data_IF_020906093832
#
_entry.id   IF_020906093832
#
_cell.length_a   1.000
_cell.length_b   1.000
_cell.length_c   1.000
_cell.angle_alpha   90.00
_cell.angle_beta   90.00
_cell.angle_gamma   90.00
#
_symmetry.space_group_name_H-M   'P 1'
#
loop_
_entity.id
_entity.type
_entity.pdbx_description
1 polymer ?
#
# COMPACT_ATOMS: atom_id res chain seq x y z
N UNK A 1 -22.68 81.37 17.11
CA UNK A 1 -21.33 80.44 17.14
C UNK A 1 -22.37 79.40 15.71
N UNK A 2 -22.60 79.82 14.77
CA UNK A 2 -21.12 79.25 13.81
C UNK A 2 -21.35 78.10 14.29
N UNK A 3 -20.59 77.13 13.25
CA UNK A 3 -20.69 76.96 11.71
C UNK A 3 -21.12 74.95 10.95
N UNK A 4 -21.98 74.55 10.67
CA UNK A 4 -21.34 73.60 9.72
C UNK A 4 -22.47 73.63 8.29
N UNK A 5 -20.87 73.56 7.47
CA UNK A 5 -20.84 73.69 6.10
C UNK A 5 -19.82 72.68 5.83
N UNK A 6 -20.00 71.41 5.15
CA UNK A 6 -19.67 70.84 3.80
C UNK A 6 -18.26 70.43 3.93
N UNK A 7 -18.07 69.10 3.50
CA UNK A 7 -18.15 68.69 1.74
C UNK A 7 -17.61 66.94 2.08
N UNK A 8 -18.59 66.49 1.91
CA UNK A 8 -18.65 65.81 0.55
C UNK A 8 -17.35 64.30 0.07
N UNK A 9 -18.06 63.64 -0.79
CA UNK A 9 -17.78 62.00 -1.30
C UNK A 9 -17.64 61.10 -0.81
N UNK A 10 -18.12 59.90 -1.63
CA UNK A 10 -17.86 58.41 -1.57
C UNK A 10 -18.81 57.64 -0.88
N UNK A 11 -19.83 57.05 -1.67
CA UNK A 11 -20.15 56.07 -2.07
C UNK A 11 -19.67 54.85 -1.46
N UNK A 12 -21.13 54.33 -1.25
CA UNK A 12 -20.67 52.33 -1.60
C UNK A 12 -19.86 51.66 -0.99
N UNK A 13 -19.68 51.25 0.45
CA UNK A 13 -19.24 50.07 0.68
C UNK A 13 -21.19 49.48 1.34
N UNK A 14 -21.64 48.74 0.64
CA UNK A 14 -22.35 47.55 0.23
C UNK A 14 -21.99 46.85 1.45
N UNK A 15 -22.74 46.61 2.75
CA UNK A 15 -22.65 45.69 3.35
C UNK A 15 -22.27 43.65 2.15
N UNK A 16 -20.91 43.85 2.70
CA UNK A 16 -20.74 42.48 1.99
C UNK A 16 -21.07 41.33 2.85
N UNK A 17 -22.06 41.08 2.97
CA UNK A 17 -22.75 39.70 3.07
C UNK A 17 -21.89 38.72 2.24
N UNK A 18 -21.05 38.57 2.77
CA UNK A 18 -20.28 37.34 1.96
C UNK A 18 -21.34 36.19 1.99
N UNK A 19 -21.63 35.81 0.71
CA UNK A 19 -22.44 34.70 0.65
C UNK A 19 -21.26 33.58 0.53
N UNK A 20 -21.04 33.28 1.68
CA UNK A 20 -20.49 31.78 1.99
C UNK A 20 -21.32 30.85 0.97
N UNK A 21 -20.84 30.05 0.65
CA UNK A 21 -22.01 28.69 0.06
C UNK A 21 -22.17 28.13 1.06
N UNK A 22 -23.40 27.75 1.65
CA UNK A 22 -23.36 26.35 1.96
C UNK A 22 -22.51 25.05 2.33
N UNK A 23 -22.48 25.15 1.34
CA UNK A 23 -22.00 23.65 0.71
C UNK A 23 -20.22 23.86 1.16
N UNK A 24 -19.68 24.77 1.40
CA UNK A 24 -18.38 25.19 2.29
C UNK A 24 -18.69 24.91 3.50
N UNK A 25 -19.43 24.91 4.13
CA UNK A 25 -19.56 24.96 5.61
C UNK A 25 -19.45 23.47 6.13
N UNK A 26 -20.29 22.49 5.05
CA UNK A 26 -20.33 20.81 4.68
C UNK A 26 -19.14 20.20 4.44
N UNK A 27 -18.51 21.08 3.61
CA UNK A 27 -17.06 20.59 3.16
C UNK A 27 -16.13 20.48 4.48
N UNK A 28 -15.94 21.26 5.19
CA UNK A 28 -15.21 21.82 6.28
C UNK A 28 -15.48 21.14 7.94
N UNK A 29 -16.65 20.63 7.82
CA UNK A 29 -17.39 19.81 9.14
C UNK A 29 -17.07 18.36 8.91
N UNK A 30 -17.29 18.52 7.63
CA UNK A 30 -16.58 16.78 6.85
C UNK A 30 -15.25 16.37 7.07
N UNK A 31 -14.45 17.60 6.30
CA UNK A 31 -13.04 17.28 6.67
C UNK A 31 -12.81 17.25 8.08
N UNK A 32 -13.41 18.29 9.35
CA UNK A 32 -12.80 18.40 10.65
C UNK A 32 -13.39 16.81 11.18
N UNK A 33 -14.60 16.39 10.82
CA UNK A 33 -15.12 15.45 11.56
C UNK A 33 -13.86 14.07 11.30
N UNK A 34 -13.32 14.40 10.19
CA UNK A 34 -12.25 13.07 9.14
C UNK A 34 -11.00 13.07 10.05
N UNK A 35 -10.66 14.61 10.36
CA UNK A 35 -9.20 14.63 11.08
C UNK A 35 -9.67 14.04 13.06
N UNK A 36 -10.77 14.94 13.30
CA UNK A 36 -11.10 13.53 14.68
C UNK A 36 -10.92 12.34 14.50
N UNK A 37 -11.42 11.24 13.29
CA UNK A 37 -11.56 10.29 13.26
C UNK A 37 -10.20 9.52 13.11
N UNK A 38 -9.24 10.22 12.62
CA UNK A 38 -7.95 9.70 12.37
C UNK A 38 -7.08 10.30 13.57
N UNK A 39 -7.33 10.84 14.40
CA UNK A 39 -6.88 11.06 15.74
C UNK A 39 -7.05 10.05 16.49
N UNK A 40 -8.29 9.59 16.64
CA UNK A 40 -9.41 8.54 17.45
C UNK A 40 -8.93 7.59 16.97
N UNK A 41 -8.33 6.97 15.89
CA UNK A 41 -7.98 6.09 15.04
C UNK A 41 -6.48 5.68 15.43
N UNK A 42 -5.73 6.64 15.73
CA UNK A 42 -3.76 6.43 16.22
C UNK A 42 -4.42 6.39 17.28
N UNK A 43 -4.73 6.77 18.43
CA UNK A 43 -4.94 6.39 19.79
C UNK A 43 -5.50 4.76 20.71
N UNK A 44 -6.19 3.95 19.23
CA UNK A 44 -6.75 3.14 19.34
C UNK A 44 -5.74 2.23 19.15
N UNK A 45 -4.59 2.26 17.95
CA UNK A 45 -3.42 1.75 17.68
C UNK A 45 -2.78 1.79 18.96
N UNK A 46 -2.72 2.89 19.47
CA UNK A 46 -1.52 3.13 20.62
C UNK A 46 -1.92 2.04 21.60
N UNK A 47 -2.96 2.28 22.19
CA UNK A 47 -3.85 1.48 23.02
C UNK A 47 -3.58 -0.24 23.13
N UNK A 48 -3.79 -0.82 21.48
CA UNK A 48 -3.49 -2.17 21.07
C UNK A 48 -1.64 -2.57 20.88
N UNK A 49 -1.33 -1.63 20.58
CA UNK A 49 0.02 -2.06 21.01
C UNK A 49 0.62 -1.98 22.84
N UNK A 50 0.27 -0.82 23.12
CA UNK A 50 0.26 -1.34 24.74
C UNK A 50 -0.45 -2.52 25.56
N UNK A 51 -1.31 -2.93 24.62
CA UNK A 51 -2.11 -4.08 25.43
C UNK A 51 -1.25 -5.70 24.84
N UNK A 52 -0.93 -5.79 23.75
CA UNK A 52 0.64 -6.73 23.24
C UNK A 52 1.37 -6.70 24.08
N UNK A 53 1.69 -5.63 24.41
CA UNK A 53 3.26 -5.41 25.58
C UNK A 53 2.74 -6.43 26.47
N UNK A 54 2.04 -5.90 27.00
CA UNK A 54 0.61 -6.66 28.52
C UNK A 54 1.34 -7.90 28.41
N UNK A 55 0.45 -8.71 27.23
CA UNK A 55 -0.26 -10.13 27.09
C UNK A 55 1.22 -10.56 26.58
N UNK A 56 2.67 -9.70 26.07
CA UNK A 56 3.69 -10.64 26.27
C UNK A 56 4.43 -11.47 27.46
N UNK A 57 4.53 -10.64 28.26
CA UNK A 57 4.60 -9.86 30.14
C UNK A 57 3.81 -10.69 30.71
N UNK A 58 2.94 -11.09 30.27
CA UNK A 58 2.22 -11.84 30.92
C UNK A 58 2.46 -13.89 30.60
N UNK A 59 2.16 -13.72 29.88
CA UNK A 59 2.31 -15.33 29.11
C UNK A 59 4.00 -15.56 29.15
N UNK A 60 5.21 -15.26 29.50
CA UNK A 60 6.39 -15.36 29.49
C UNK A 60 6.94 -15.65 31.35
N UNK A 61 5.56 -15.39 31.78
CA UNK A 61 6.07 -15.77 33.78
C UNK A 61 5.54 -16.53 33.99
N UNK A 62 5.10 -17.47 33.04
CA UNK A 62 4.29 -19.01 33.42
C UNK A 62 4.87 -20.26 33.24
N UNK A 63 6.49 -20.08 32.87
CA UNK A 63 7.33 -21.48 33.02
C UNK A 63 9.15 -21.18 33.65
N UNK A 64 8.68 -20.73 35.13
CA UNK A 64 9.85 -21.22 35.82
C UNK A 64 9.21 -21.60 37.66
N UNK A 65 8.98 -22.96 37.39
CA UNK A 65 9.43 -23.78 38.71
C UNK A 65 9.31 -24.94 38.24
N UNK A 66 10.17 -25.57 38.31
CA UNK A 66 10.82 -26.65 39.21
C UNK A 66 12.59 -26.73 39.25
N UNK A 67 13.28 -26.76 39.92
CA UNK A 67 14.47 -26.81 40.00
C UNK A 67 15.12 -28.46 39.63
N UNK A 68 16.25 -28.33 38.87
CA UNK A 68 16.88 -29.10 38.79
C UNK A 68 18.46 -28.37 38.15
N UNK A 69 19.66 -28.51 38.32
CA UNK A 69 21.34 -28.55 38.48
C UNK A 69 21.88 -29.08 37.56
N UNK A 70 22.18 -28.47 36.33
CA UNK A 70 23.22 -28.63 35.36
C UNK A 70 23.92 -27.73 34.72
N UNK A 71 25.10 -27.83 35.32
CA UNK A 71 25.81 -26.40 34.34
C UNK A 71 26.51 -27.06 33.38
N UNK A 72 25.93 -26.71 32.18
CA UNK A 72 26.60 -26.27 30.75
C UNK A 72 26.59 -24.94 30.17
N UNK A 73 27.45 -24.61 30.14
CA UNK A 73 28.35 -23.33 29.31
C UNK A 73 28.06 -23.21 28.46
N UNK A 74 26.63 -22.19 27.99
CA UNK A 74 26.82 -22.25 26.38
C UNK A 74 26.13 -20.69 26.10
N UNK A 75 27.49 -20.89 24.56
CA UNK A 75 27.71 -19.00 24.48
C UNK A 75 26.09 -18.68 24.16
N UNK A 76 25.52 -17.44 24.83
CA UNK A 76 24.55 -16.59 24.64
C UNK A 76 24.60 -15.89 22.73
N UNK A 77 24.09 -16.23 22.06
CA UNK A 77 24.11 -15.34 20.25
C UNK A 77 23.31 -14.83 20.63
N UNK A 78 23.36 -13.50 20.52
CA UNK A 78 22.01 -12.28 20.66
C UNK A 78 21.59 -12.23 19.19
N UNK A 79 20.74 -12.86 18.93
CA UNK A 79 20.01 -12.83 17.48
C UNK A 79 19.01 -11.46 17.36
N UNK A 80 18.99 -10.47 17.14
CA UNK A 80 18.15 -9.21 17.09
C UNK A 80 17.82 -9.64 15.64
N UNK A 81 16.42 -10.37 16.15
CA UNK A 81 15.14 -10.35 15.19
C UNK A 81 14.18 -8.89 14.63
N UNK A 82 14.65 -8.25 13.52
CA UNK A 82 13.69 -7.64 13.50
C UNK A 82 12.59 -8.11 12.93
N UNK A 83 11.58 -7.62 13.67
CA UNK A 83 9.91 -7.71 13.62
C UNK A 83 9.49 -6.85 12.70
N UNK A 84 9.25 -7.77 11.32
CA UNK A 84 8.42 -7.00 9.83
C UNK A 84 7.29 -7.14 10.30
N UNK A 85 6.23 -6.15 10.41
CA UNK A 85 5.20 -5.72 10.58
C UNK A 85 4.84 -6.08 9.32
N UNK A 86 4.02 -7.43 9.02
CA UNK A 86 3.27 -7.86 7.62
C UNK A 86 1.28 -7.27 7.68
N UNK A 87 1.18 -5.98 7.70
CA UNK A 87 -0.08 -5.77 7.28
C UNK A 87 -0.50 -6.48 5.80
N UNK A 88 -1.38 -8.01 5.93
CA UNK A 88 -1.92 -8.29 5.07
C UNK A 88 -2.87 -7.48 4.30
N UNK A 89 -3.12 -6.88 3.59
CA UNK A 89 -4.09 -6.23 2.98
C UNK A 89 -5.25 -7.81 2.33
N UNK A 90 -6.31 -7.51 2.25
CA UNK A 90 -7.53 -8.16 1.76
C UNK A 90 -7.45 -7.67 0.35
N UNK A 91 -7.26 -8.93 -0.28
CA UNK A 91 -7.22 -9.10 -1.86
C UNK A 91 -8.63 -8.77 -2.34
N UNK A 92 -8.72 -7.73 -2.88
CA UNK A 92 -9.87 -7.14 -3.20
C UNK A 92 -10.84 -7.65 -4.56
N UNK A 93 -9.97 -8.64 -5.63
CA UNK A 93 -10.77 -9.28 -6.28
C UNK A 93 -11.06 -10.56 -6.14
N UNK A 94 -12.49 -10.83 -6.89
CA UNK A 94 -13.32 -11.81 -6.93
C UNK A 94 -13.02 -12.95 -7.89
N UNK A 95 -13.10 -12.57 -9.14
CA UNK A 95 -12.75 -13.28 -10.19
C UNK A 95 -11.49 -13.28 -10.81
N UNK A 96 -10.68 -12.62 -10.39
CA UNK A 96 -9.36 -12.57 -10.72
C UNK A 96 -8.75 -13.13 -9.92
N UNK A 97 -7.31 -14.14 -10.04
CA UNK A 97 -6.65 -14.55 -8.83
C UNK A 97 -5.51 -13.66 -8.80
N UNK A 98 -4.89 -14.06 -7.73
CA UNK A 98 -3.50 -12.76 -7.70
C UNK A 98 -2.90 -13.27 -8.46
N UNK A 99 -1.51 -12.75 -9.15
CA UNK A 99 -1.05 -12.70 -10.28
C UNK A 99 0.66 -12.82 -10.44
N UNK A 100 0.48 -12.58 -8.78
CA UNK A 100 2.25 -12.75 -8.45
C UNK A 100 2.66 -14.01 -8.37
N UNK A 101 3.77 -14.44 -8.77
CA UNK A 101 4.52 -15.41 -9.43
C UNK A 101 4.93 -16.41 -7.50
N UNK A 102 3.97 -17.22 -6.99
CA UNK A 102 4.16 -17.88 -5.89
C UNK A 102 4.93 -18.46 -5.21
N UNK A 103 5.71 -19.61 -6.85
CA UNK A 103 6.93 -20.28 -7.08
C UNK A 103 8.02 -19.30 -6.62
N UNK A 104 8.19 -18.07 -6.75
CA UNK A 104 9.46 -17.33 -6.03
C UNK A 104 10.05 -18.11 -4.63
N UNK A 105 10.93 -18.06 -4.93
CA UNK A 105 11.80 -18.38 -3.22
C UNK A 105 12.38 -17.16 -2.43
N UNK A 106 12.61 -15.93 -3.18
CA UNK A 106 13.47 -14.77 -2.23
C UNK A 106 14.74 -15.07 -2.93
N UNK A 107 15.75 -14.12 -2.59
CA UNK A 107 17.06 -13.90 -3.13
C UNK A 107 17.86 -14.53 -2.87
N UNK A 108 18.67 -14.68 -3.60
CA UNK A 108 19.86 -16.04 -4.03
C UNK A 108 19.33 -17.51 -3.93
N UNK A 109 18.02 -17.42 -3.95
CA UNK A 109 17.22 -18.77 -4.65
C UNK A 109 16.90 -18.85 -5.91
N UNK A 110 16.54 -20.17 -6.81
CA UNK A 110 17.80 -21.13 -6.16
C UNK A 110 19.68 -20.90 -6.29
N UNK A 111 19.57 -19.67 -6.93
CA UNK A 111 20.94 -19.23 -7.06
C UNK A 111 21.18 -17.58 -7.15
N UNK A 112 22.36 -17.00 -6.37
CA UNK A 112 22.53 -15.93 -6.81
C UNK A 112 22.60 -14.95 -8.11
N UNK A 113 22.50 -15.48 -8.97
CA UNK A 113 22.00 -15.20 -10.52
C UNK A 113 21.00 -15.51 -10.83
N UNK A 114 20.14 -16.70 -10.30
CA UNK A 114 19.13 -16.83 -10.92
C UNK A 114 17.85 -16.98 -9.51
N UNK A 115 17.60 -15.77 -9.27
CA UNK A 115 16.43 -16.02 -8.52
C UNK A 115 15.31 -14.89 -8.95
N UNK A 116 13.91 -15.03 -7.89
CA UNK A 116 13.10 -14.07 -7.97
C UNK A 116 12.44 -13.92 -6.45
N UNK A 117 11.85 -12.89 -6.41
CA UNK A 117 11.57 -12.28 -4.99
C UNK A 117 10.54 -12.66 -5.05
N UNK A 118 9.92 -13.10 -3.50
CA UNK A 118 8.57 -13.37 -2.59
C UNK A 118 8.11 -12.10 -2.78
N UNK A 119 6.58 -12.71 -2.69
CA UNK A 119 5.26 -11.49 -2.74
C UNK A 119 5.49 -11.11 -1.26
N UNK A 120 6.14 -11.19 -0.52
CA UNK A 120 6.18 -10.48 1.16
C UNK A 120 7.56 -9.36 0.71
N UNK A 121 8.53 -9.59 -0.63
CA UNK A 121 9.51 -8.70 -0.57
C UNK A 121 9.25 -7.66 -1.58
N UNK A 122 8.20 -7.90 -2.25
CA UNK A 122 7.99 -7.10 -3.45
C UNK A 122 6.53 -6.66 -2.67
N UNK A 123 6.09 -5.02 -2.66
CA UNK A 123 5.36 -4.15 -2.41
C UNK A 123 4.25 -4.26 -3.28
N UNK A 124 3.55 -5.92 -3.40
CA UNK A 124 2.43 -5.82 -4.57
C UNK A 124 1.13 -5.95 -3.91
N UNK A 125 0.13 -4.58 -4.19
CA UNK A 125 -0.93 -4.33 -3.85
C UNK A 125 -2.07 -4.50 -5.44
N UNK A 126 -2.86 -4.83 -5.11
CA UNK A 126 -3.77 -5.18 -5.90
C UNK A 126 -5.14 -4.13 -5.32
N UNK A 127 -5.56 -3.57 -6.28
CA UNK A 127 -7.32 -2.65 -6.18
C UNK A 127 -7.79 -3.40 -7.29
N UNK A 128 -9.55 -2.67 -7.05
CA UNK A 128 -10.54 -3.21 -7.71
C UNK A 128 -10.96 -1.65 -8.15
N UNK A 129 -11.45 -1.42 -9.36
CA UNK A 129 -12.07 -0.09 -10.07
C UNK A 129 -11.22 0.23 -11.27
N UNK A 130 -11.44 1.34 -11.12
CA UNK A 130 -10.87 2.28 -13.02
C UNK A 130 -9.70 2.48 -12.92
N UNK A 131 -9.04 1.81 -14.00
CA UNK A 131 -7.76 2.27 -14.23
C UNK A 131 -7.96 4.02 -15.29
N UNK A 132 -7.04 4.35 -14.74
CA UNK A 132 -7.20 5.71 -15.88
C UNK A 132 -6.14 5.73 -17.23
N UNK A 133 -4.98 5.29 -16.68
CA UNK A 133 -4.08 4.92 -18.25
C UNK A 133 -3.38 3.45 -18.01
N UNK A 134 -3.79 2.70 -19.45
CA UNK A 134 -4.91 2.79 -20.07
C UNK A 134 -6.59 3.02 -19.74
N UNK A 135 -7.68 3.60 -19.88
CA UNK A 135 -9.29 3.38 -19.85
C UNK A 135 -9.81 2.13 -19.66
N UNK A 136 -9.42 1.60 -18.29
CA UNK A 136 -9.95 0.60 -18.31
C UNK A 136 -11.61 0.88 -17.62
N UNK A 137 -12.04 0.03 -17.64
CA UNK A 137 -14.08 -0.09 -16.57
C UNK A 137 -13.37 -0.60 -15.07
N UNK A 138 -14.16 -0.30 -14.52
CA UNK A 138 -14.18 0.10 -12.78
C UNK A 138 -14.56 -1.58 -12.37
N UNK A 139 -14.72 -2.67 -13.73
CA UNK A 139 -14.82 -3.58 -12.72
C UNK A 139 -13.19 -4.37 -13.22
N UNK A 140 -12.08 -3.83 -13.04
CA UNK A 140 -10.60 -4.20 -13.54
C UNK A 140 -10.35 -4.30 -11.86
N UNK A 141 -10.11 -5.73 -11.59
CA UNK A 141 -8.81 -5.95 -10.98
C UNK A 141 -7.09 -5.50 -11.62
N UNK A 142 -6.48 -4.80 -10.64
CA UNK A 142 -4.99 -4.21 -11.33
C UNK A 142 -4.07 -4.09 -9.92
N UNK A 143 -2.92 -4.25 -10.55
CA UNK A 143 -1.54 -4.18 -9.93
C UNK A 143 -0.41 -3.15 -10.55
N UNK A 144 0.37 -2.38 -10.10
CA UNK A 144 1.60 -1.99 -10.33
C UNK A 144 2.71 -2.72 -10.21
N UNK A 145 3.14 -3.41 -10.96
CA UNK A 145 4.90 -3.91 -10.24
C UNK A 145 5.74 -2.99 -10.39
N UNK A 146 6.36 -2.86 -9.20
CA UNK A 146 7.46 -2.09 -9.42
C UNK A 146 8.68 -3.17 -8.17
N UNK A 147 9.76 -3.20 -9.29
CA UNK A 147 10.22 -4.05 -8.24
C UNK A 147 11.53 -3.18 -8.12
N UNK A 148 12.26 -3.63 -6.49
CA UNK A 148 13.70 -3.24 -5.91
C UNK A 148 14.38 -3.11 -6.69
N UNK A 149 15.94 -2.63 -6.51
CA UNK A 149 16.97 -2.19 -7.14
C UNK A 149 17.66 -3.39 -7.19
N UNK A 150 18.06 -3.98 -8.13
CA UNK A 150 18.39 -5.64 -8.33
C UNK A 150 17.63 -6.44 -8.93
N UNK A 151 16.53 -6.35 -9.42
CA UNK A 151 15.50 -7.12 -10.06
C UNK A 151 15.18 -5.93 -10.90
N UNK A 152 14.38 -6.91 -11.75
CA UNK A 152 13.98 -6.72 -13.29
C UNK A 152 12.20 -7.21 -13.10
N UNK A 153 11.43 -6.61 -13.55
CA UNK A 153 9.83 -6.68 -13.70
C UNK A 153 10.16 -8.03 -14.55
N UNK A 154 9.33 -8.74 -14.61
CA UNK A 154 9.41 -9.72 -15.40
C UNK A 154 7.71 -10.57 -16.04
N UNK A 155 7.76 -11.09 -16.82
CA UNK A 155 5.97 -11.31 -17.24
C UNK A 155 6.08 -12.89 -18.00
N UNK A 156 5.49 -13.34 -17.80
CA UNK A 156 5.35 -14.88 -18.11
C UNK A 156 4.00 -14.66 -19.56
N UNK A 157 4.48 -14.66 -20.32
CA UNK A 157 3.37 -14.25 -21.61
C UNK A 157 3.07 -16.09 -22.57
N UNK A 158 2.32 -16.51 -22.21
CA UNK A 158 1.92 -17.96 -22.78
C UNK A 158 2.37 -18.05 -23.89
N UNK A 159 3.05 -19.06 -24.15
CA UNK A 159 4.09 -19.60 -25.32
C UNK A 159 5.60 -19.19 -25.75
N UNK A 160 5.36 -17.77 -24.96
CA UNK A 160 7.02 -16.67 -25.08
C UNK A 160 7.91 -16.80 -24.18
N UNK A 161 7.42 -17.32 -22.68
CA UNK A 161 8.62 -17.64 -21.68
C UNK A 161 7.83 -15.64 -20.90
N UNK A 162 9.06 -15.47 -20.15
CA UNK A 162 9.09 -14.73 -19.43
C UNK A 162 9.97 -13.39 -20.40
N UNK A 163 9.23 -11.93 -20.44
CA UNK A 163 9.83 -10.66 -21.27
C UNK A 163 9.64 -9.70 -19.91
N UNK A 164 11.02 -8.65 -20.43
CA UNK A 164 11.04 -7.89 -19.26
C UNK A 164 9.66 -7.17 -19.18
N UNK A 165 9.21 -5.82 -18.62
CA UNK A 165 8.46 -5.32 -18.17
C UNK A 165 8.73 -3.80 -18.73
N UNK A 166 8.19 -2.43 -18.47
CA UNK A 166 8.80 -1.68 -19.37
C UNK A 166 9.99 -1.05 -19.50
N UNK A 167 10.66 -0.70 -20.66
CA UNK A 167 12.11 -0.57 -20.70
C UNK A 167 12.98 1.03 -19.84
N UNK A 168 11.55 1.47 -19.11
CA UNK A 168 12.25 2.88 -19.24
C UNK A 168 12.70 2.46 -17.76
N UNK A 169 12.11 1.12 -16.81
CA UNK A 169 12.26 0.66 -15.51
C UNK A 169 11.21 1.68 -15.13
N UNK A 170 9.47 1.91 -15.23
CA UNK A 170 8.79 2.63 -14.61
C UNK A 170 7.60 1.23 -14.18
N UNK A 171 7.18 1.39 -13.09
CA UNK A 171 5.98 0.49 -12.61
C UNK A 171 4.67 -0.17 -13.83
N UNK A 172 5.66 -0.82 -14.33
CA UNK A 172 4.62 -2.31 -15.27
C UNK A 172 3.03 -2.02 -14.79
N UNK A 173 2.09 -1.95 -15.32
CA UNK A 173 0.35 -1.86 -14.89
C UNK A 173 0.24 -3.70 -15.30
N UNK A 174 -0.49 -4.54 -14.80
CA UNK A 174 -0.73 -5.33 -14.63
C UNK A 174 -2.88 -5.47 -14.16
N UNK A 175 -3.35 -5.88 -15.54
CA UNK A 175 -5.02 -5.67 -14.82
C UNK A 175 -5.53 -7.03 -15.45
N UNK A 176 -6.53 -6.88 -15.08
CA UNK A 176 -7.47 -8.54 -15.32
C UNK A 176 -9.28 -7.71 -14.91
N UNK A 177 -9.69 -8.01 -15.97
CA UNK A 177 -11.46 -7.64 -16.02
C UNK A 177 -12.22 -8.94 -15.02
N UNK A 178 -12.93 -8.42 -14.16
CA UNK A 178 -13.45 -9.12 -13.16
C UNK A 178 -14.60 -10.56 -13.88
N UNK A 179 -14.98 -9.56 -15.07
CA UNK A 179 -15.71 -10.45 -16.42
C UNK A 179 -15.12 -11.41 -16.69
N UNK A 180 -13.74 -11.37 -17.26
CA UNK A 180 -13.19 -12.22 -18.01
C UNK A 180 -12.20 -13.22 -17.18
N UNK A 181 -11.79 -12.75 -16.15
CA UNK A 181 -10.48 -13.71 -15.09
C UNK A 181 -9.33 -13.70 -15.84
N UNK A 182 -9.19 -13.19 -16.79
CA UNK A 182 -7.47 -13.05 -17.89
C UNK A 182 -6.72 -12.08 -17.15
N UNK A 183 -5.82 -11.87 -17.25
CA UNK A 183 -5.04 -11.42 -16.96
C UNK A 183 -4.22 -10.70 -17.79
N UNK A 184 -4.04 -9.15 -18.17
CA UNK A 184 -3.33 -8.90 -19.22
C UNK A 184 -2.21 -7.54 -18.44
N UNK A 185 -1.05 -7.55 -19.11
CA UNK A 185 0.25 -6.31 -18.54
C UNK A 185 0.20 -5.54 -19.83
N UNK A 186 0.37 -4.18 -19.63
CA UNK A 186 0.15 -2.99 -20.77
C UNK A 186 2.12 -3.00 -20.64
N UNK A 187 2.70 -3.30 -21.83
CA UNK A 187 3.93 -2.95 -21.69
C UNK A 187 4.64 -2.32 -22.38
N UNK A 188 5.38 -1.60 -22.11
CA UNK A 188 5.68 -0.32 -23.00
C UNK A 188 4.34 0.50 -24.21
N UNK A 189 3.36 0.59 -23.53
CA UNK A 189 2.11 0.73 -24.35
C UNK A 189 1.35 -0.21 -24.88
N UNK A 190 1.76 -1.22 -24.80
CA UNK A 190 0.97 -2.55 -25.54
C UNK A 190 0.34 -3.67 -24.67
N UNK A 191 -0.73 -3.60 -24.35
CA UNK A 191 -1.29 -4.52 -23.71
C UNK A 191 -0.81 -6.47 -24.43
N UNK A 192 -0.36 -7.34 -23.37
CA UNK A 192 -0.09 -9.02 -23.87
C UNK A 192 -0.36 -9.37 -22.62
N UNK A 193 -0.93 -10.30 -23.23
CA UNK A 193 -1.90 -11.48 -22.38
C UNK A 193 -0.32 -12.30 -21.32
N UNK A 194 -0.92 -12.48 -19.86
CA UNK A 194 0.17 -12.96 -18.95
C UNK A 194 -0.73 -13.60 -18.08
N UNK A 195 0.37 -14.92 -17.70
CA UNK A 195 -0.27 -16.16 -16.66
C UNK A 195 0.74 -15.90 -15.13
N UNK A 196 1.53 -15.10 -14.75
CA UNK A 196 2.66 -14.67 -14.22
C UNK A 196 3.12 -13.52 -13.94
N UNK A 197 3.65 -12.65 -13.01
CA UNK A 197 4.65 -11.42 -12.74
C UNK A 197 5.50 -11.91 -11.35
N UNK A 198 7.04 -11.71 -11.71
CA UNK A 198 7.80 -11.38 -10.72
C UNK A 198 8.85 -10.10 -11.00
N UNK A 199 9.16 -10.51 -9.46
CA UNK A 199 10.62 -9.67 -10.11
C UNK A 199 11.86 -11.06 -9.70
N UNK A 200 12.74 -10.56 -10.99
CA UNK A 200 13.87 -11.54 -11.23
C UNK A 200 15.12 -10.80 -10.77
N UNK A 201 16.32 -11.67 -10.85
CA UNK A 201 17.57 -11.37 -10.95
C UNK A 201 17.68 -10.78 -12.55
N UNK A 202 18.16 -9.78 -13.04
CA UNK A 202 18.64 -9.63 -14.38
C UNK A 202 18.96 -10.53 -15.40
#
# INVERSE_FOLDING_TARGET
>A
MTSITFLSHFVLVQILEACIPTQQIEAIERAHRAEEAALAQEALIEAQIKAAEIYALTHTTTVTSIITTTTTTTEITTTTTLATTTTTTVYPCSVCTPIYDATCQGVDMPSSSMYCLTADEVPVTYTLGPVASPSLPADTCSTRLACPSGTVARFNVPYTGYIDGNSDGSPTLTYCSESLGSWEADINGSPNSVSDIACQYP
#
